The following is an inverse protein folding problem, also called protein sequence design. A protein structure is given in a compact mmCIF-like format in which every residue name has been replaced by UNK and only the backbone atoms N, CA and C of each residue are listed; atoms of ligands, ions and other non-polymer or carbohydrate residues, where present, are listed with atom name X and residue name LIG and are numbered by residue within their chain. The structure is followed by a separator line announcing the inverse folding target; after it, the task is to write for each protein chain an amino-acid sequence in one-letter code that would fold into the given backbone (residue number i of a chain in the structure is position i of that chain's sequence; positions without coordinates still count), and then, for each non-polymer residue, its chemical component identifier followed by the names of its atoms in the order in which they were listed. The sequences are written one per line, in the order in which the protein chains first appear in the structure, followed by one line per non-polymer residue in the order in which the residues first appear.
data_IF_384660835318
#
_entry.id   IF_384660835318
#
_cell.length_a   1.000
_cell.length_b   1.000
_cell.length_c   1.000
_cell.angle_alpha   90.00
_cell.angle_beta   90.00
_cell.angle_gamma   90.00
#
_symmetry.space_group_name_H-M   'P 1'
#
loop_
_entity.id
_entity.type
_entity.pdbx_description
1 polymer ?
#
# COMPACT_ATOMS: atom_id res chain seq x y z
N UNK A 1 -6.47 -7.89 -35.61
CA UNK A 1 -7.09 -7.58 -34.78
C UNK A 1 -6.70 -6.84 -33.29
N UNK A 2 -6.45 -5.40 -33.57
CA UNK A 2 -6.70 -4.65 -32.40
C UNK A 2 -7.52 -4.55 -31.27
N UNK A 3 -7.28 -5.20 -30.43
CA UNK A 3 -8.60 -4.51 -29.59
C UNK A 3 -8.71 -3.57 -28.58
N UNK A 4 -9.80 -2.21 -28.78
CA UNK A 4 -9.28 -1.43 -27.65
C UNK A 4 -9.95 -1.67 -26.66
N UNK A 5 -10.46 -2.78 -25.93
CA UNK A 5 -10.86 -2.92 -25.08
C UNK A 5 -9.73 -3.35 -23.91
N UNK A 6 -8.88 -3.95 -24.68
CA UNK A 6 -7.89 -4.49 -23.66
C UNK A 6 -5.84 -3.80 -23.80
N UNK A 7 -6.36 -2.79 -24.29
CA UNK A 7 -5.40 -1.19 -24.26
C UNK A 7 -6.03 -0.75 -23.28
N UNK A 8 -7.47 -0.30 -23.61
CA UNK A 8 -8.20 0.18 -22.04
C UNK A 8 -7.39 -0.17 -20.85
N UNK A 9 -7.80 -1.54 -20.31
CA UNK A 9 -7.61 -2.62 -19.19
C UNK A 9 -6.15 -1.93 -18.98
N UNK A 10 -5.31 -2.19 -19.73
CA UNK A 10 -4.01 -1.87 -19.60
C UNK A 10 -3.65 -0.58 -18.94
N UNK A 11 -4.28 0.47 -19.36
CA UNK A 11 -3.99 1.63 -19.49
C UNK A 11 -4.13 2.10 -18.01
N UNK A 12 -5.73 1.67 -17.43
CA UNK A 12 -6.27 1.62 -16.39
C UNK A 12 -5.73 1.19 -14.88
N UNK A 13 -5.36 -0.22 -15.32
CA UNK A 13 -4.46 -0.49 -14.32
C UNK A 13 -2.98 -0.19 -14.27
N UNK A 14 -2.76 0.60 -14.84
CA UNK A 14 -1.64 1.50 -14.98
C UNK A 14 -1.89 2.67 -14.06
N UNK A 15 -3.14 3.26 -14.27
CA UNK A 15 -3.47 4.51 -13.28
C UNK A 15 -3.59 4.18 -12.13
N UNK A 16 -4.82 3.09 -11.21
CA UNK A 16 -5.08 2.13 -10.63
C UNK A 16 -3.76 2.00 -9.84
N UNK A 17 -2.70 1.34 -10.36
CA UNK A 17 -0.78 1.35 -10.00
C UNK A 17 -0.54 2.73 -9.56
N UNK A 18 -0.66 3.75 -10.58
CA UNK A 18 -0.18 5.46 -10.58
C UNK A 18 -0.15 6.25 -9.45
N UNK A 19 -1.71 5.99 -9.01
CA UNK A 19 -2.52 6.50 -8.09
C UNK A 19 -1.77 5.83 -6.75
N UNK A 20 -1.90 4.63 -6.35
CA UNK A 20 -1.86 4.12 -5.31
C UNK A 20 -0.34 4.16 -4.93
N UNK A 21 0.90 4.65 -6.12
CA UNK A 21 2.44 5.22 -6.36
C UNK A 21 2.14 6.42 -6.13
N UNK A 22 1.36 7.24 -5.62
CA UNK A 22 1.07 8.58 -5.64
C UNK A 22 1.09 8.79 -4.08
N UNK A 23 0.32 7.72 -3.52
CA UNK A 23 0.47 7.82 -1.66
C UNK A 23 1.65 7.20 -1.57
N UNK A 24 2.08 6.06 -2.18
CA UNK A 24 3.31 5.43 -2.22
C UNK A 24 4.49 6.35 -2.66
N UNK A 25 4.37 7.56 -3.59
CA UNK A 25 5.40 8.34 -3.73
C UNK A 25 5.65 9.43 -2.61
N UNK A 26 4.38 9.81 -2.01
CA UNK A 26 4.48 10.80 -1.32
C UNK A 26 5.13 10.07 -0.18
N UNK A 27 5.14 9.11 0.13
CA UNK A 27 5.87 8.41 1.07
C UNK A 27 6.72 8.00 0.52
N UNK A 28 7.41 7.66 -0.46
CA UNK A 28 8.54 7.33 -1.23
C UNK A 28 9.38 8.77 -2.40
N UNK A 29 8.38 9.83 -2.02
CA UNK A 29 9.41 11.12 -2.36
C UNK A 29 9.77 11.61 -1.56
N UNK A 30 9.33 10.95 -0.03
CA UNK A 30 10.37 11.22 0.97
C UNK A 30 11.49 10.14 0.91
N UNK A 31 11.27 8.91 0.34
CA UNK A 31 12.32 8.23 0.10
C UNK A 31 12.52 8.05 -1.26
N UNK A 32 12.66 9.21 -2.61
CA UNK A 32 13.19 8.74 -3.71
C UNK A 32 13.44 10.42 -4.11
N UNK A 33 14.24 11.46 -3.49
CA UNK A 33 14.93 12.41 -4.03
C UNK A 33 15.84 11.56 -5.22
N UNK A 34 15.95 12.27 -6.82
CA UNK A 34 15.98 11.30 -7.99
C UNK A 34 17.96 11.29 -7.81
N UNK A 35 18.21 10.54 -8.01
CA UNK A 35 19.05 9.93 -8.96
C UNK A 35 19.08 10.15 -10.67
N UNK A 36 19.70 10.36 -11.45
CA UNK A 36 19.52 10.80 -12.98
C UNK A 36 18.83 9.96 -13.38
N UNK A 37 17.67 10.20 -14.42
CA UNK A 37 16.80 9.95 -15.35
C UNK A 37 16.52 8.31 -15.40
N UNK A 38 16.14 7.55 -15.12
CA UNK A 38 16.02 5.70 -16.01
C UNK A 38 15.11 4.50 -15.37
N UNK A 39 13.89 5.28 -15.00
CA UNK A 39 13.17 4.73 -14.12
C UNK A 39 12.14 3.84 -15.82
N UNK A 40 12.16 2.33 -15.76
CA UNK A 40 11.18 2.06 -16.44
C UNK A 40 10.63 0.80 -15.54
N UNK A 41 9.68 1.12 -15.21
CA UNK A 41 8.21 0.37 -14.70
C UNK A 41 8.00 -0.59 -15.97
N UNK A 42 8.44 -1.94 -15.20
CA UNK A 42 7.48 -2.87 -16.25
C UNK A 42 6.70 -3.62 -14.95
N UNK A 43 5.25 -3.95 -15.73
CA UNK A 43 4.64 -4.60 -14.69
C UNK A 43 4.64 -5.91 -14.90
N UNK A 44 4.90 -6.65 -13.48
CA UNK A 44 4.92 -8.03 -13.66
C UNK A 44 3.60 -8.98 -14.67
N UNK A 45 4.37 -9.38 -16.02
CA UNK A 45 3.32 -9.82 -17.29
C UNK A 45 2.74 -11.03 -16.33
N UNK A 46 3.49 -11.54 -16.25
CA UNK A 46 3.32 -13.15 -15.07
C UNK A 46 3.83 -12.99 -13.82
N UNK A 47 3.39 -13.12 -12.85
CA UNK A 47 3.68 -13.54 -11.25
C UNK A 47 3.12 -15.09 -11.46
N UNK A 48 4.43 -15.75 -11.17
CA UNK A 48 4.00 -17.04 -11.23
C UNK A 48 3.44 -17.11 -9.54
N UNK A 49 2.55 -17.43 -9.24
CA UNK A 49 1.96 -17.58 -8.24
C UNK A 49 2.64 -18.76 -7.79
N UNK A 50 3.73 -18.87 -6.63
CA UNK A 50 4.12 -19.97 -5.81
C UNK A 50 3.09 -20.13 -5.37
N UNK A 51 2.07 -21.27 -5.36
CA UNK A 51 1.16 -22.14 -4.64
C UNK A 51 2.01 -22.45 -3.59
N UNK A 52 1.77 -21.98 -2.51
CA UNK A 52 2.39 -21.51 -1.28
C UNK A 52 0.80 -22.97 -0.67
N UNK A 53 1.07 -24.45 -0.74
CA UNK A 53 0.37 -25.59 -0.56
C UNK A 53 -0.51 -24.61 0.44
N UNK A 54 -2.23 -24.41 0.22
CA UNK A 54 -2.89 -24.54 1.07
C UNK A 54 -3.28 -25.49 2.46
N UNK A 55 -2.69 -24.98 3.13
CA UNK A 55 -2.75 -25.87 4.89
C UNK A 55 -4.30 -26.18 4.53
N UNK A 56 -4.46 -26.99 3.86
CA UNK A 56 -5.96 -27.86 4.38
C UNK A 56 -6.52 -27.11 6.09
N UNK A 57 -7.06 -26.48 5.75
CA UNK A 57 -7.95 -26.09 7.14
C UNK A 57 -8.76 -27.30 7.32
N UNK A 58 -8.25 -28.43 7.95
CA UNK A 58 -9.08 -29.08 8.52
C UNK A 58 -10.22 -28.87 9.69
N UNK A 59 -11.39 -28.35 8.69
CA UNK A 59 -12.45 -28.29 9.49
C UNK A 59 -12.62 -29.62 10.90
N UNK A 60 -12.29 -28.97 11.51
CA UNK A 60 -12.50 -30.02 13.34
C UNK A 60 -14.04 -30.40 13.57
N UNK A 61 -13.66 -31.67 13.31
CA UNK A 61 -15.24 -32.64 13.41
C UNK A 61 -15.74 -31.96 14.68
N UNK A 62 -17.06 -31.97 14.50
CA UNK A 62 -18.14 -31.46 15.51
C UNK A 62 -17.69 -32.38 16.74
N UNK A 63 -17.13 -31.70 17.80
CA UNK A 63 -17.24 -32.45 18.70
C UNK A 63 -18.49 -33.49 19.54
N UNK A 64 -17.89 -34.36 19.70
CA UNK A 64 -18.92 -35.46 19.86
C UNK A 64 -19.96 -35.17 21.44
N UNK A 65 -20.68 -35.32 21.80
CA UNK A 65 -21.73 -34.87 22.96
C UNK A 65 -20.79 -35.59 24.21
N UNK A 66 -20.85 -35.12 24.95
CA UNK A 66 -20.06 -35.49 26.40
C UNK A 66 -20.44 -36.55 26.87
N UNK A 67 -20.31 -37.33 27.49
CA UNK A 67 -20.69 -38.70 28.04
C UNK A 67 -21.20 -38.43 29.51
N UNK A 68 -22.61 -38.85 29.81
CA UNK A 68 -22.59 -38.92 31.29
C UNK A 68 -21.58 -39.14 32.28
N UNK A 69 -21.59 -38.42 33.86
CA UNK A 69 -21.12 -39.07 34.79
C UNK A 69 -21.09 -40.66 35.11
N UNK A 70 -20.26 -41.42 35.36
CA UNK A 70 -20.14 -42.89 36.00
C UNK A 70 -20.39 -42.55 37.52
N UNK A 71 -21.20 -43.37 38.30
CA UNK A 71 -21.31 -43.66 39.94
C UNK A 71 -20.11 -44.15 39.89
N UNK A 72 -19.74 -44.14 40.95
CA UNK A 72 -18.65 -44.69 42.40
C UNK A 72 -19.13 -46.03 42.66
N UNK A 73 -18.04 -47.14 42.26
CA UNK A 73 -18.40 -48.19 42.89
C UNK A 73 -17.03 -48.62 43.57
N UNK A 74 -17.33 -49.18 44.88
CA UNK A 74 -16.53 -49.51 45.80
C UNK A 74 -15.55 -50.08 46.08
N UNK A 75 -14.35 -50.27 46.77
CA UNK A 75 -13.08 -50.82 47.17
C UNK A 75 -13.05 -52.56 46.73
N UNK A 76 -11.73 -52.41 46.29
CA UNK A 76 -11.02 -54.06 47.38
C UNK A 76 -9.35 -53.45 47.06
N UNK A 77 -8.90 -53.21 48.72
CA UNK A 77 -7.50 -53.46 49.15
C UNK A 77 -7.02 -54.56 48.66
N UNK A 78 -6.16 -54.71 47.86
CA UNK A 78 -5.01 -56.24 48.05
C UNK A 78 -3.45 -55.68 48.37
N UNK A 79 -2.55 -55.96 49.63
CA UNK A 79 -1.54 -55.26 49.57
C UNK A 79 -0.29 -56.42 48.95
N UNK A 80 0.56 -55.79 48.32
CA UNK A 80 1.90 -56.87 49.12
C UNK A 80 2.64 -56.03 48.54
N UNK A 81 3.73 -55.94 49.59
CA UNK A 81 4.92 -55.48 49.59
C UNK A 81 6.36 -56.11 48.81
N UNK A 82 7.46 -54.83 48.70
CA UNK A 82 8.26 -55.43 48.35
C UNK A 82 9.53 -54.47 47.78
N UNK A 83 10.40 -53.89 49.03
CA UNK A 83 11.21 -53.22 48.74
C UNK A 83 12.64 -54.38 48.57
N UNK A 84 13.31 -53.86 47.82
CA UNK A 84 14.48 -54.18 47.58
C UNK A 84 15.45 -52.92 46.77
N UNK A 85 16.53 -52.92 48.10
CA UNK A 85 17.58 -52.10 48.05
C UNK A 85 18.97 -52.38 46.62
N UNK A 86 19.73 -51.26 46.65
CA UNK A 86 20.77 -51.16 46.47
C UNK A 86 21.48 -51.13 45.15
N UNK A 87 22.35 -50.43 45.10
CA UNK A 87 24.13 -49.92 44.45
C UNK A 87 24.32 -49.85 43.06
N UNK A 88 24.89 -48.58 42.96
CA UNK A 88 25.91 -47.98 42.14
C UNK A 88 27.26 -49.34 41.68
N UNK A 89 27.52 -48.67 40.67
CA UNK A 89 28.92 -49.28 39.81
C UNK A 89 28.47 -48.86 38.47
N UNK A 90 29.65 -48.91 37.71
CA UNK A 90 31.14 -48.07 37.52
C UNK A 90 31.20 -48.20 35.76
N UNK A 91 32.45 -47.16 35.81
CA UNK A 91 32.69 -46.55 34.53
C UNK A 91 33.21 -48.06 33.46
N UNK A 92 33.17 -47.62 31.53
CA UNK A 92 33.64 -48.50 31.04
C UNK A 92 33.73 -47.75 29.87
N UNK A 93 34.74 -46.69 29.58
CA UNK A 93 35.62 -46.15 28.15
C UNK A 93 36.01 -47.34 27.22
N UNK A 94 35.50 -47.40 26.32
CA UNK A 94 36.87 -47.88 24.63
C UNK A 94 36.03 -48.04 23.45
N UNK A 95 36.86 -46.98 22.80
CA UNK A 95 36.97 -46.03 21.47
C UNK A 95 36.92 -47.62 20.77
N UNK A 96 36.63 -47.32 19.43
CA UNK A 96 37.03 -47.70 18.24
C UNK A 96 36.14 -47.04 17.11
N UNK A 97 36.62 -46.68 15.77
CA UNK A 97 36.20 -46.48 14.66
C UNK A 97 35.00 -47.03 13.75
N UNK A 98 34.18 -45.73 13.65
CA UNK A 98 34.37 -46.06 11.64
C UNK A 98 32.73 -46.78 11.38
N UNK A 99 31.79 -45.77 10.76
CA UNK A 99 31.06 -46.11 10.17
C UNK A 99 30.75 -45.09 9.10
N UNK A 100 30.41 -44.67 7.86
CA UNK A 100 29.79 -43.93 7.43
C UNK A 100 28.67 -43.74 7.63
N UNK A 101 27.59 -42.83 7.77
CA UNK A 101 26.41 -42.69 7.67
C UNK A 101 25.99 -41.89 6.93
N UNK A 102 25.07 -41.91 6.19
CA UNK A 102 24.53 -41.19 4.94
C UNK A 102 23.62 -40.29 5.74
N UNK A 103 24.03 -38.55 5.35
CA UNK A 103 22.69 -37.55 5.70
C UNK A 103 21.25 -38.17 5.78
N UNK A 104 20.69 -38.07 6.64
CA UNK A 104 18.85 -38.33 6.79
C UNK A 104 18.79 -36.46 7.18
N UNK A 105 18.01 -36.08 6.38
CA UNK A 105 16.99 -34.82 6.51
C UNK A 105 16.57 -34.73 7.96
N UNK A 106 17.13 -33.88 8.69
CA UNK A 106 16.46 -33.19 10.18
C UNK A 106 15.33 -32.44 9.15
N UNK A 107 14.23 -32.92 9.65
CA UNK A 107 12.74 -31.94 9.57
C UNK A 107 12.90 -31.04 10.85
N UNK A 108 12.58 -29.84 10.51
CA UNK A 108 12.72 -28.88 11.89
C UNK A 108 11.34 -29.02 12.19
N UNK A 109 11.36 -29.63 13.08
CA UNK A 109 9.46 -29.70 13.70
C UNK A 109 9.91 -28.66 14.89
N UNK A 110 9.20 -27.38 14.82
CA UNK A 110 9.41 -26.23 15.58
C UNK A 110 8.50 -24.88 15.70
N UNK A 111 7.11 -25.48 15.73
CA UNK A 111 6.64 -24.55 15.68
C UNK A 111 6.76 -23.92 16.88
N UNK A 112 6.90 -22.53 17.29
CA UNK A 112 7.26 -21.74 18.46
C UNK A 112 6.21 -20.78 18.35
N UNK A 113 5.13 -21.55 19.33
CA UNK A 113 3.89 -21.07 19.73
C UNK A 113 4.47 -20.08 20.76
N UNK A 114 4.50 -18.72 19.97
CA UNK A 114 5.54 -17.40 21.21
C UNK A 114 3.90 -17.34 22.21
N UNK A 115 4.22 -17.20 23.51
CA UNK A 115 3.03 -16.68 24.10
C UNK A 115 3.52 -15.37 24.29
N UNK A 116 2.59 -14.56 24.86
CA UNK A 116 2.46 -12.95 24.66
C UNK A 116 2.73 -12.00 23.94
N UNK A 117 1.71 -11.66 23.36
CA UNK A 117 1.68 -10.58 22.15
C UNK A 117 0.36 -10.05 23.00
N UNK A 118 0.46 -8.73 23.61
CA UNK A 118 -0.43 -7.79 24.10
C UNK A 118 -1.62 -7.80 23.75
N UNK A 119 -2.68 -7.51 24.86
CA UNK A 119 -4.01 -6.89 24.51
C UNK A 119 -3.83 -5.99 23.93
N UNK A 120 -3.98 -6.14 22.33
CA UNK A 120 -3.93 -5.46 21.29
C UNK A 120 -3.50 -5.42 19.86
N UNK A 121 -3.86 -6.96 19.74
CA UNK A 121 -3.60 -7.59 18.83
C UNK A 121 -4.46 -6.90 16.86
N UNK A 122 -3.46 -6.48 16.29
CA UNK A 122 -3.79 -5.39 15.35
C UNK A 122 -4.70 -6.02 14.36
N UNK A 123 -6.11 -5.27 14.56
CA UNK A 123 -7.24 -5.09 13.58
C UNK A 123 -7.56 -6.09 12.25
N UNK A 124 -5.83 -5.91 11.48
CA UNK A 124 -5.95 -6.04 10.17
C UNK A 124 -5.78 -7.26 9.73
N UNK A 125 -6.54 -8.54 9.47
CA UNK A 125 -6.24 -9.73 8.16
C UNK A 125 -6.92 -9.06 6.87
N UNK A 126 -5.89 -9.07 6.18
CA UNK A 126 -6.12 -8.87 4.91
C UNK A 126 -6.16 -10.53 4.72
N UNK A 127 -7.85 -10.37 3.61
CA UNK A 127 -7.37 -11.72 2.83
C UNK A 127 -6.21 -12.33 2.18
N UNK A 128 -5.49 -13.73 2.90
CA UNK A 128 -4.33 -14.09 2.63
C UNK A 128 -4.27 -14.13 0.89
N UNK A 129 -3.37 -12.46 0.46
CA UNK A 129 -3.32 -13.07 -1.02
C UNK A 129 -3.72 -11.55 -1.67
N UNK A 130 -4.35 -10.53 -0.78
CA UNK A 130 -4.65 -9.55 -0.83
C UNK A 130 -3.57 -8.44 -0.09
N UNK A 131 -2.62 -7.84 -1.69
CA UNK A 131 -1.60 -7.26 -1.29
C UNK A 131 -1.88 -5.83 -0.95
N UNK A 132 -3.06 -5.42 -0.85
CA UNK A 132 -3.70 -4.11 -0.83
C UNK A 132 -4.70 -3.95 -0.34
N UNK A 133 -4.96 -3.40 0.90
CA UNK A 133 -6.89 -2.57 1.27
C UNK A 133 -6.29 -0.97 1.40
N UNK A 134 -7.60 -0.78 0.87
CA UNK A 134 -7.75 0.34 1.13
C UNK A 134 -9.00 0.84 1.88
N UNK A 135 -9.01 1.65 3.15
CA UNK A 135 -10.63 1.61 3.85
C UNK A 135 -10.65 3.10 3.72
N UNK A 136 -12.27 3.64 3.58
CA UNK A 136 -12.73 4.62 3.71
C UNK A 136 -13.68 4.80 4.48
N UNK A 137 -13.39 6.02 5.75
CA UNK A 137 -14.83 6.20 6.36
C UNK A 137 -15.76 7.71 5.78
N UNK A 138 -16.57 7.47 4.80
CA UNK A 138 -17.46 8.26 4.54
C UNK A 138 -18.26 8.67 4.99
N UNK A 139 -18.39 8.87 6.20
CA UNK A 139 -19.10 9.48 7.20
C UNK A 139 -18.37 10.81 7.82
N UNK A 140 -17.32 10.63 7.85
CA UNK A 140 -16.09 11.00 8.22
C UNK A 140 -15.77 12.20 7.09
N UNK A 141 -15.60 11.55 6.19
CA UNK A 141 -14.93 12.64 4.92
C UNK A 141 -15.46 13.44 4.26
N UNK A 142 -17.26 13.26 4.80
CA UNK A 142 -18.41 14.62 4.88
C UNK A 142 -18.35 15.74 5.43
N UNK A 143 -18.24 15.47 6.85
CA UNK A 143 -17.76 16.39 7.67
C UNK A 143 -16.56 16.62 7.43
N UNK A 144 -15.89 16.65 7.11
CA UNK A 144 -14.26 17.29 6.92
C UNK A 144 -14.54 18.48 5.85
N UNK A 145 -13.58 19.76 6.59
CA UNK A 145 -13.48 20.75 5.46
C UNK A 145 -12.82 20.24 3.93
N UNK A 146 -12.18 19.22 4.02
CA UNK A 146 -11.61 18.78 2.80
C UNK A 146 -12.30 17.81 1.78
N UNK A 147 -13.90 17.29 2.67
CA UNK A 147 -14.43 16.29 1.69
C UNK A 147 -15.26 16.71 0.52
N UNK A 148 -15.09 17.55 0.00
CA UNK A 148 -15.50 18.43 -1.67
C UNK A 148 -14.24 17.72 -2.16
N UNK A 149 -13.16 17.73 -1.67
CA UNK A 149 -11.57 17.84 -2.69
C UNK A 149 -11.53 16.15 -2.60
N UNK A 150 -11.87 15.45 -1.66
CA UNK A 150 -11.75 13.91 -1.45
C UNK A 150 -12.82 13.42 -2.67
N UNK A 151 -13.90 14.11 -2.33
CA UNK A 151 -15.22 13.24 -3.30
C UNK A 151 -14.81 13.53 -4.45
N UNK A 152 -14.41 15.18 -4.89
CA UNK A 152 -13.96 15.06 -6.10
C UNK A 152 -12.68 14.11 -6.71
N UNK A 153 -11.62 13.55 -5.86
CA UNK A 153 -10.48 13.05 -6.22
C UNK A 153 -11.59 11.79 -6.44
N UNK A 154 -12.30 11.13 -5.51
CA UNK A 154 -12.98 9.72 -5.52
C UNK A 154 -13.48 9.71 -7.18
N UNK A 155 -14.02 10.46 -7.29
CA UNK A 155 -15.14 10.73 -8.81
C UNK A 155 -14.25 10.27 -10.25
N UNK A 156 -12.52 10.68 -9.98
CA UNK A 156 -11.68 10.40 -10.94
C UNK A 156 -11.28 8.96 -10.85
N UNK A 157 -11.26 8.22 -9.61
CA UNK A 157 -10.85 7.12 -9.63
C UNK A 157 -11.29 6.19 -10.67
N UNK A 158 -10.17 5.66 -11.60
CA UNK A 158 -11.31 4.94 -12.95
C UNK A 158 -11.52 3.35 -11.90
N UNK A 159 -11.38 2.93 -11.05
CA UNK A 159 -11.82 1.70 -10.33
C UNK A 159 -12.80 2.19 -9.76
N UNK A 160 -13.15 3.35 -9.45
CA UNK A 160 -14.88 3.81 -8.87
C UNK A 160 -15.93 3.75 -9.96
N UNK A 161 -15.42 4.38 -11.02
CA UNK A 161 -15.77 4.09 -12.22
C UNK A 161 -16.60 2.55 -12.83
N UNK A 162 -15.25 2.21 -12.96
CA UNK A 162 -15.56 0.81 -13.25
C UNK A 162 -16.26 -0.32 -12.52
N UNK A 163 -16.62 -0.17 -10.93
CA UNK A 163 -17.38 -0.64 -10.33
C UNK A 163 -18.49 -0.44 -10.07
N UNK A 164 -18.65 1.27 -9.84
CA UNK A 164 -20.21 1.89 -9.28
C UNK A 164 -20.52 3.17 -10.80
N UNK A 165 -19.69 2.92 -11.50
CA UNK A 165 -19.86 3.85 -12.71
C UNK A 165 -21.36 3.13 -13.06
N UNK A 166 -22.34 4.53 -13.77
CA UNK A 166 -23.77 4.60 -13.94
C UNK A 166 -24.93 3.66 -12.81
N UNK A 167 -23.98 3.17 -11.79
CA UNK A 167 -25.16 2.73 -10.56
C UNK A 167 -26.28 3.58 -9.67
N UNK A 168 -25.90 5.11 -10.06
CA UNK A 168 -26.35 5.56 -9.65
C UNK A 168 -25.79 6.18 -7.78
N UNK A 169 -24.80 5.03 -7.75
CA UNK A 169 -23.95 5.41 -5.80
C UNK A 169 -23.31 6.59 -6.45
N UNK A 170 -23.81 7.67 -5.74
CA UNK A 170 -22.20 8.68 -5.45
C UNK A 170 -21.65 7.69 -4.10
N UNK A 171 -20.23 7.47 -4.55
CA UNK A 171 -19.41 6.83 -3.38
C UNK A 171 -19.32 7.48 -2.09
N UNK A 172 -19.78 9.27 -2.00
CA UNK A 172 -18.99 10.03 -0.76
C UNK A 172 -20.53 9.78 0.24
N UNK A 173 -21.65 10.12 -1.24
CA UNK A 173 -23.11 10.50 -0.29
C UNK A 173 -23.89 9.18 0.11
N UNK A 174 -23.65 8.36 -0.63
CA UNK A 174 -24.65 6.98 -0.49
C UNK A 174 -23.98 5.83 0.09
N UNK A 175 -22.79 5.96 0.24
CA UNK A 175 -21.31 5.14 1.08
C UNK A 175 -21.26 5.80 2.99
N UNK A 176 -21.26 4.80 3.71
CA UNK A 176 -20.71 5.30 4.98
C UNK A 176 -19.21 4.66 5.14
N UNK A 177 -18.92 3.46 4.93
CA UNK A 177 -17.89 3.18 4.82
C UNK A 177 -17.76 2.26 3.42
N UNK A 178 -16.37 2.42 3.02
CA UNK A 178 -15.57 1.42 1.65
C UNK A 178 -14.37 0.40 1.65
N UNK A 179 -14.13 -0.37 1.62
CA UNK A 179 -12.99 -0.95 1.63
C UNK A 179 -12.41 -1.39 0.31
N UNK A 180 -11.73 -1.07 -0.22
CA UNK A 180 -10.82 -1.51 -1.88
C UNK A 180 -10.13 -2.85 -1.85
N UNK A 181 -10.14 -3.94 -1.63
CA UNK A 181 -8.48 -4.36 -1.53
C UNK A 181 -8.37 -5.30 -3.04
N UNK A 182 -7.33 -5.48 -3.28
CA UNK A 182 -6.53 -5.70 -4.96
C UNK A 182 -5.46 -7.08 -4.47
N UNK A 183 -5.72 -8.62 -4.57
CA UNK A 183 -5.08 -9.54 -4.72
C UNK A 183 -3.25 -9.26 -5.44
N UNK A 184 -3.75 -8.51 -6.35
CA UNK A 184 -2.59 -8.06 -7.33
C UNK A 184 -2.95 -6.91 -7.72
N UNK A 185 -2.04 -6.24 -8.63
CA UNK A 185 -2.38 -4.85 -9.04
C UNK A 185 -3.23 -4.29 -10.62
N UNK A 186 -3.49 -6.04 -10.40
CA UNK A 186 -4.42 -6.48 -12.01
C UNK A 186 -5.86 -6.11 -11.42
N UNK A 187 -6.62 -4.96 -12.55
CA UNK A 187 -7.83 -4.82 -12.11
C UNK A 187 -9.12 -5.84 -12.04
N UNK A 188 -8.81 -7.06 -12.60
CA UNK A 188 -9.57 -8.39 -12.78
C UNK A 188 -9.76 -8.69 -11.19
N UNK A 189 -8.94 -8.25 -10.16
CA UNK A 189 -9.20 -9.29 -9.18
C UNK A 189 -9.46 -8.20 -8.05
N UNK A 190 -10.16 -7.06 -8.59
CA UNK A 190 -10.16 -5.75 -7.28
C UNK A 190 -12.00 -6.84 -6.36
N UNK A 191 -11.21 -6.69 -4.93
CA UNK A 191 -12.34 -6.69 -4.30
C UNK A 191 -13.43 -5.21 -3.90
N UNK A 192 -14.52 -5.35 -3.96
CA UNK A 192 -15.27 -3.96 -2.79
C UNK A 192 -16.19 -4.27 -1.94
N UNK A 193 -15.96 -4.11 -0.83
CA UNK A 193 -16.88 -4.21 -0.08
C UNK A 193 -17.68 -3.25 0.61
N UNK A 194 -18.92 -2.38 0.86
CA UNK A 194 -19.07 -1.37 1.02
C UNK A 194 -20.10 -1.32 2.30
N UNK A 195 -20.22 -0.46 2.87
CA UNK A 195 -22.17 -0.39 3.78
C UNK A 195 -22.36 0.95 3.15
N UNK A 196 -23.85 0.73 3.18
CA UNK A 196 -24.32 1.75 2.83
C UNK A 196 -25.21 2.51 3.58
N UNK A 197 -25.28 4.16 3.25
CA UNK A 197 -25.42 5.61 4.20
C UNK A 197 -26.49 5.45 4.50
N UNK A 198 -27.40 5.62 5.90
CA UNK A 198 -29.52 5.35 5.73
C UNK A 198 -29.93 6.03 4.82
N UNK A 199 -29.87 7.19 4.50
CA UNK A 199 -30.46 7.60 2.88
C UNK A 199 -30.30 7.09 1.81
N UNK A 200 -29.55 5.83 1.66
CA UNK A 200 -29.20 5.17 0.34
C UNK A 200 -30.04 4.04 0.05
N UNK A 201 -30.39 4.22 -1.01
CA UNK A 201 -31.60 2.71 -1.16
C UNK A 201 -30.96 1.48 -1.12
N UNK A 202 -31.77 0.47 -0.23
CA UNK A 202 -31.68 -0.73 -0.72
C UNK A 202 -30.46 -1.70 -1.58
N UNK A 203 -29.72 -2.38 -1.19
CA UNK A 203 -28.67 -2.76 -1.64
C UNK A 203 -28.92 -3.51 -2.92
N UNK A 204 -29.90 -4.46 -2.55
CA UNK A 204 -30.71 -5.32 -3.43
C UNK A 204 -31.62 -4.64 -4.52
N UNK A 205 -32.15 -3.11 -4.35
CA UNK A 205 -32.84 -2.23 -5.54
C UNK A 205 -31.46 -1.85 -5.93
N UNK A 206 -30.57 -1.35 -5.16
CA UNK A 206 -29.33 -0.95 -6.29
C UNK A 206 -28.73 -1.55 -7.27
N UNK A 207 -28.64 -2.92 -7.19
CA UNK A 207 -28.17 -3.97 -7.80
C UNK A 207 -29.66 -4.47 -9.14
N UNK A 208 -30.63 -4.08 -8.88
CA UNK A 208 -31.52 -4.58 -9.76
C UNK A 208 -31.96 -3.00 -10.74
N UNK A 209 -31.80 -2.11 -10.11
CA UNK A 209 -31.75 -0.76 -10.80
C UNK A 209 -30.70 -0.66 -11.75
N UNK A 210 -29.15 -1.36 -11.03
CA UNK A 210 -27.93 -0.53 -11.81
C UNK A 210 -28.23 -1.79 -13.40
N UNK A 211 -28.34 -3.11 -13.06
CA UNK A 211 -28.94 -4.13 -14.42
C UNK A 211 -30.20 -4.06 -15.05
N UNK A 212 -30.93 -3.00 -14.49
CA UNK A 212 -32.20 -2.93 -15.50
C UNK A 212 -31.68 -1.30 -16.48
N UNK A 213 -30.92 -0.46 -15.75
CA UNK A 213 -30.37 0.80 -16.66
C UNK A 213 -29.67 0.49 -17.68
N UNK A 214 -28.81 -0.79 -17.82
CA UNK A 214 -28.24 -1.50 -18.65
C UNK A 214 -29.03 -2.82 -19.71
N UNK A 215 -30.04 -3.02 -19.62
CA UNK A 215 -31.32 -3.75 -19.89
C UNK A 215 -31.19 -5.22 -19.86
N UNK A 216 -30.53 -5.36 -18.26
CA UNK A 216 -30.01 -6.82 -17.48
C UNK A 216 -31.18 -6.87 -16.50
N UNK A 217 -31.59 -8.48 -16.57
CA UNK A 217 -32.19 -8.97 -15.47
C UNK A 217 -30.97 -9.54 -14.82
N UNK A 218 -31.53 -9.46 -13.42
CA UNK A 218 -30.51 -10.27 -12.46
C UNK A 218 -31.39 -11.33 -11.91
N UNK A 219 -31.35 -12.52 -11.29
CA UNK A 219 -31.14 -13.34 -11.09
C UNK A 219 -30.18 -13.43 -9.36
N UNK A 220 -31.10 -13.68 -8.23
CA UNK A 220 -30.50 -13.61 -7.46
C UNK A 220 -30.07 -15.25 -6.50
N UNK A 221 -29.16 -15.55 -6.40
CA UNK A 221 -28.66 -16.60 -5.93
C UNK A 221 -28.30 -16.87 -4.07
N UNK A 222 -28.30 -17.82 -3.50
CA UNK A 222 -28.19 -17.93 -2.55
C UNK A 222 -26.63 -18.89 -2.33
N UNK A 223 -25.67 -18.38 -1.89
CA UNK A 223 -24.01 -18.94 -1.82
C UNK A 223 -23.59 -18.88 -0.39
N UNK A 224 -23.55 -19.97 0.16
CA UNK A 224 -23.32 -20.27 1.85
C UNK A 224 -24.24 -19.60 2.64
N UNK A 225 -25.85 -19.05 2.16
CA UNK A 225 -26.51 -18.24 2.98
C UNK A 225 -26.25 -16.77 2.63
N UNK A 226 -25.65 -16.57 2.02
CA UNK A 226 -25.52 -15.33 1.66
C UNK A 226 -26.06 -14.79 0.31
N UNK A 227 -27.17 -14.27 -0.31
CA UNK A 227 -27.65 -13.76 -1.74
C UNK A 227 -26.87 -12.52 -2.37
N UNK A 228 -26.52 -13.71 -3.52
CA UNK A 228 -25.90 -13.09 -4.58
C UNK A 228 -26.34 -12.94 -5.93
N UNK A 229 -25.57 -12.33 -6.78
CA UNK A 229 -25.76 -12.10 -7.92
C UNK A 229 -24.94 -11.29 -9.22
N UNK A 230 -25.06 -11.45 -10.16
CA UNK A 230 -24.06 -11.02 -10.98
C UNK A 230 -23.70 -9.80 -11.14
N UNK A 231 -22.74 -8.88 -10.96
CA UNK A 231 -22.70 -7.67 -11.09
C UNK A 231 -22.31 -7.09 -12.23
N UNK A 232 -23.31 -6.56 -12.82
CA UNK A 232 -23.04 -5.91 -14.57
C UNK A 232 -21.78 -4.95 -14.74
N UNK A 233 -20.69 -5.50 -14.39
CA UNK A 233 -19.20 -4.78 -14.58
C UNK A 233 -19.39 -3.85 -16.10
N UNK A 234 -18.72 -1.89 -16.09
CA UNK A 234 -18.88 -1.71 -17.48
C UNK A 234 -17.91 -2.52 -17.79
N UNK A 235 -16.91 -2.77 -17.16
CA UNK A 235 -15.00 -2.98 -17.96
C UNK A 235 -14.65 -4.39 -18.75
N UNK A 236 -16.06 -5.45 -18.36
CA UNK A 236 -16.57 -6.59 -19.11
C UNK A 236 -15.76 -7.79 -18.27
N UNK A 237 -15.06 -7.44 -17.03
CA UNK A 237 -14.59 -8.11 -16.01
C UNK A 237 -15.77 -8.99 -15.54
N UNK A 238 -16.11 -10.55 -14.92
CA UNK A 238 -16.81 -11.02 -14.61
C UNK A 238 -17.33 -11.00 -12.94
N UNK A 239 -18.10 -10.27 -12.48
CA UNK A 239 -18.04 -10.29 -11.06
C UNK A 239 -19.51 -10.47 -10.61
N UNK A 240 -19.51 -10.44 -9.00
CA UNK A 240 -20.47 -11.29 -8.42
C UNK A 240 -20.56 -10.00 -7.14
N UNK A 241 -22.16 -9.86 -7.04
CA UNK A 241 -22.16 -8.69 -6.01
C UNK A 241 -23.25 -9.85 -4.37
N UNK A 242 -22.16 -9.62 -3.33
CA UNK A 242 -23.20 -10.56 -2.09
C UNK A 242 -23.54 -9.87 -1.43
N UNK A 243 -24.56 -9.90 -0.37
CA UNK A 243 -25.71 -8.93 0.51
C UNK A 243 -24.90 -9.40 1.72
N UNK A 244 -23.97 -9.27 2.08
CA UNK A 244 -23.45 -9.78 3.32
C UNK A 244 -24.06 -9.18 4.91
N UNK A 245 -24.94 -7.98 4.60
CA UNK A 245 -25.78 -7.59 5.35
C UNK A 245 -26.42 -6.94 5.18
N UNK A 246 -27.71 -6.06 6.08
CA UNK A 246 -28.75 -5.21 5.76
C UNK A 246 -28.22 -4.11 5.12
N UNK A 247 -26.80 -3.52 4.90
CA UNK A 247 -26.96 -2.02 4.41
C UNK A 247 -25.70 -2.85 3.74
N UNK A 248 -25.13 -3.87 3.60
CA UNK A 248 -23.86 -4.24 3.64
C UNK A 248 -23.85 -4.81 2.07
N UNK A 249 -22.53 -4.65 1.28
CA UNK A 249 -22.27 -5.84 -0.13
C UNK A 249 -20.86 -5.61 0.02
N UNK A 250 -20.40 -6.45 -1.10
CA UNK A 250 -19.00 -6.94 -1.60
C UNK A 250 -19.59 -7.21 -3.04
N UNK A 251 -18.49 -6.59 -3.90
CA UNK A 251 -18.78 -6.78 -5.09
C UNK A 251 -16.48 -7.58 -5.18
N UNK A 252 -16.67 -8.83 -5.61
CA UNK A 252 -15.83 -9.57 -5.93
C UNK A 252 -15.96 -10.44 -7.79
N UNK A 253 -14.66 -11.02 -7.89
CA UNK A 253 -14.84 -12.16 -8.97
C UNK A 253 -15.66 -13.04 -8.52
N UNK A 254 -16.35 -13.82 -9.41
CA UNK A 254 -16.73 -15.03 -8.20
C UNK A 254 -15.70 -16.13 -8.00
N UNK A 255 -14.27 -16.69 -8.10
CA UNK A 255 -13.72 -17.09 -7.42
C UNK A 255 -12.92 -16.44 -6.40
N UNK A 256 -13.17 -15.41 -6.14
CA UNK A 256 -12.79 -14.43 -5.23
C UNK A 256 -13.52 -14.33 -3.91
N UNK A 257 -14.85 -14.40 -4.66
CA UNK A 257 -16.30 -14.09 -3.25
C UNK A 257 -16.52 -15.06 -1.93
N UNK A 258 -16.29 -17.01 -2.47
CA UNK A 258 -16.31 -17.55 -1.38
C UNK A 258 -15.18 -16.91 -0.46
N UNK A 259 -13.94 -16.73 -0.66
CA UNK A 259 -12.71 -16.37 0.44
C UNK A 259 -13.47 -15.13 0.95
N UNK A 260 -13.59 -14.00 -0.24
CA UNK A 260 -14.05 -12.78 1.08
C UNK A 260 -14.91 -13.18 2.04
N UNK A 261 -15.98 -13.86 1.78
CA UNK A 261 -17.07 -14.38 2.60
C UNK A 261 -16.74 -15.32 3.85
N UNK A 262 -15.67 -16.20 4.09
CA UNK A 262 -15.22 -16.72 5.02
C UNK A 262 -14.47 -16.30 5.59
N UNK A 263 -13.68 -14.82 5.22
CA UNK A 263 -13.04 -14.06 6.14
C UNK A 263 -14.11 -13.25 6.73
N UNK A 264 -15.16 -12.54 5.84
CA UNK A 264 -16.14 -12.10 6.79
C UNK A 264 -16.82 -12.66 8.03
N UNK A 265 -17.24 -14.30 7.54
CA UNK A 265 -17.64 -15.43 8.85
C UNK A 265 -16.66 -15.71 9.92
N UNK A 266 -15.45 -15.86 9.70
CA UNK A 266 -14.30 -15.99 10.47
C UNK A 266 -13.66 -14.25 11.34
N UNK A 267 -14.44 -13.27 11.16
CA UNK A 267 -14.30 -12.21 12.25
C UNK A 267 -15.29 -12.08 12.34
N UNK A 268 -16.45 -12.59 12.41
CA UNK A 268 -17.96 -12.38 13.06
C UNK A 268 -17.41 -13.49 14.15
N UNK A 269 -17.09 -14.68 13.84
CA UNK A 269 -17.00 -15.44 15.30
C UNK A 269 -15.70 -14.73 16.36
N UNK A 270 -14.82 -13.98 15.63
CA UNK A 270 -14.31 -13.67 16.73
C UNK A 270 -14.53 -12.43 17.50
N UNK A 271 -15.67 -11.56 16.85
CA UNK A 271 -15.92 -10.78 17.32
C UNK A 271 -17.50 -10.61 17.64
N UNK A 272 -17.87 -11.03 19.05
CA UNK A 272 -19.41 -11.19 19.14
C UNK A 272 -20.15 -10.50 19.38
N UNK A 273 -19.69 -9.05 19.76
CA UNK A 273 -20.36 -7.74 19.41
C UNK A 273 -20.55 -7.51 17.83
N UNK A 274 -19.49 -7.30 17.23
CA UNK A 274 -19.52 -6.35 15.59
C UNK A 274 -20.27 -7.52 14.69
N UNK A 275 -21.32 -6.59 13.90
CA UNK A 275 -21.72 -6.97 12.91
C UNK A 275 -20.95 -7.82 11.70
N UNK A 276 -20.47 -8.98 11.50
CA UNK A 276 -20.10 -9.72 10.05
C UNK A 276 -19.26 -8.51 9.02
N UNK A 277 -20.24 -7.68 8.60
CA UNK A 277 -20.16 -6.73 7.51
C UNK A 277 -19.20 -5.60 8.37
N UNK A 278 -19.31 -5.43 9.06
CA UNK A 278 -18.58 -4.22 9.38
C UNK A 278 -17.00 -4.42 10.01
N UNK A 279 -17.12 -6.43 10.33
CA UNK A 279 -15.87 -6.72 10.25
C UNK A 279 -14.59 -6.23 9.37
N UNK A 280 -15.35 -6.23 7.75
CA UNK A 280 -14.60 -6.52 6.57
C UNK A 280 -14.45 -4.72 6.78
N UNK A 281 -14.94 -4.01 7.08
CA UNK A 281 -14.89 -2.35 6.95
C UNK A 281 -14.09 -1.78 8.59
N UNK A 282 -13.36 -2.57 9.40
CA UNK A 282 -13.14 -2.38 10.68
C UNK A 282 -11.94 -1.37 10.26
N UNK A 283 -12.04 -0.11 10.90
CA UNK A 283 -10.92 0.79 11.31
C UNK A 283 -10.53 1.34 12.70
N UNK A 284 -9.34 1.98 12.76
CA UNK A 284 -8.87 2.46 13.99
C UNK A 284 -9.90 3.48 14.32
N UNK A 285 -10.73 3.90 15.58
CA UNK A 285 -11.26 4.98 16.16
C UNK A 285 -10.47 6.20 15.64
N UNK A 286 -11.30 6.95 15.14
CA UNK A 286 -10.86 8.06 14.55
C UNK A 286 -10.53 8.26 13.44
N UNK A 287 -10.38 6.87 12.43
CA UNK A 287 -9.81 6.90 11.38
C UNK A 287 -10.93 7.19 9.95
N UNK A 288 -10.49 8.75 9.39
CA UNK A 288 -11.17 8.88 7.94
C UNK A 288 -10.37 8.15 6.71
N UNK A 289 -9.25 7.35 6.55
CA UNK A 289 -8.42 6.55 5.95
C UNK A 289 -7.54 5.81 6.78
N UNK A 290 -7.61 4.71 5.97
CA UNK A 290 -6.45 3.25 6.24
C UNK A 290 -5.49 2.69 4.89
N UNK A 291 -4.65 2.25 4.47
CA UNK A 291 -4.18 1.62 3.34
C UNK A 291 -3.19 0.95 4.97
N UNK A 292 -3.40 -0.81 4.09
CA UNK A 292 -3.00 -1.87 4.21
C UNK A 292 -2.11 -2.11 3.35
N UNK A 293 -0.77 -2.41 3.60
CA UNK A 293 -0.02 -3.44 2.41
C UNK A 293 0.49 -4.27 3.09
N UNK A 294 0.16 -5.71 2.09
CA UNK A 294 1.16 -6.86 2.83
C UNK A 294 2.57 -7.37 1.61
N UNK A 295 3.13 -7.97 1.90
CA UNK A 295 4.32 -8.37 0.84
C UNK A 295 4.65 -6.61 0.10
N UNK A 296 5.39 -5.88 0.73
CA UNK A 296 5.60 -4.59 -0.11
C UNK A 296 6.86 -4.88 -0.73
N UNK A 297 7.25 -6.05 -0.78
CA UNK A 297 8.69 -5.84 -1.70
C UNK A 297 8.24 -6.51 -3.50
N UNK A 298 7.06 -6.58 -3.27
CA UNK A 298 5.96 -6.97 -4.71
C UNK A 298 6.09 -5.83 -5.67
N UNK A 299 5.89 -4.71 -4.47
CA UNK A 299 5.62 -3.28 -5.38
C UNK A 299 6.99 -2.30 -5.55
N UNK A 300 7.92 -2.84 -4.98
CA UNK A 300 9.53 -2.05 -4.90
C UNK A 300 10.66 -2.94 -5.25
N UNK A 301 10.80 -2.26 -6.56
CA UNK A 301 11.93 -3.41 -7.50
C UNK A 301 13.36 -2.87 -7.19
N UNK A 302 13.70 -1.87 -6.43
CA UNK A 302 14.66 -1.18 -6.19
C UNK A 302 14.49 -0.51 -5.15
N UNK A 303 14.79 -0.60 -3.97
CA UNK A 303 14.77 0.57 -2.92
C UNK A 303 16.27 0.64 -2.76
N UNK A 304 16.19 1.85 -1.77
CA UNK A 304 17.63 2.36 -1.29
C UNK A 304 17.73 2.40 0.46
N UNK A 305 16.72 2.13 0.79
CA UNK A 305 16.17 1.73 2.18
C UNK A 305 15.88 0.36 2.00
N UNK A 306 15.43 -0.10 3.31
CA UNK A 306 15.24 -1.63 3.82
C UNK A 306 13.74 -1.37 3.23
N UNK A 307 13.25 -2.51 2.68
CA UNK A 307 11.92 -2.85 2.39
C UNK A 307 11.42 -3.17 4.06
N UNK A 308 10.28 -2.83 4.07
CA UNK A 308 9.23 -3.70 4.86
C UNK A 308 8.20 -4.81 4.60
N UNK A 309 8.00 -5.78 5.36
CA UNK A 309 7.50 -6.76 4.87
C UNK A 309 5.50 -6.15 4.95
N UNK A 310 5.30 -5.61 5.70
CA UNK A 310 4.18 -5.50 6.02
C UNK A 310 4.04 -3.53 6.35
N UNK A 311 3.02 -2.56 5.44
CA UNK A 311 2.90 -1.35 5.86
C UNK A 311 1.30 -0.97 5.91
N UNK A 312 1.24 -0.10 7.31
CA UNK A 312 -0.36 0.19 7.50
C UNK A 312 -0.03 1.90 7.75
N UNK A 313 -1.02 2.56 7.13
CA UNK A 313 -1.27 3.85 7.33
C UNK A 313 -2.33 4.73 7.05
N UNK A 314 -2.70 5.11 8.50
CA UNK A 314 -3.91 5.61 9.31
C UNK A 314 -3.90 7.00 8.81
N UNK A 315 -5.05 7.92 8.90
CA UNK A 315 -5.45 8.74 8.93
C UNK A 315 -6.26 9.91 9.56
N UNK A 316 -6.10 10.17 10.28
CA UNK A 316 -7.30 10.91 11.63
C UNK A 316 -7.10 12.29 11.28
N UNK A 317 -8.43 12.64 11.31
CA UNK A 317 -8.65 14.34 11.50
C UNK A 317 -8.21 15.00 12.92
N UNK A 318 -8.09 16.53 12.56
CA UNK A 318 -7.78 17.19 13.74
C UNK A 318 -8.65 18.06 13.45
N UNK A 319 -8.06 19.69 14.61
CA UNK A 319 -9.10 20.34 14.36
C UNK A 319 -8.58 21.34 12.90
N UNK A 320 -7.21 21.31 13.05
CA UNK A 320 -6.14 22.43 11.64
C UNK A 320 -5.88 21.27 10.47
N UNK A 321 -6.51 20.47 10.61
CA UNK A 321 -5.56 19.11 9.47
C UNK A 321 -6.33 17.78 9.67
N UNK A 322 -5.51 17.01 9.52
CA UNK A 322 -5.17 15.32 10.15
C UNK A 322 -3.81 15.02 10.46
N UNK A 323 -4.10 14.17 11.17
CA UNK A 323 -2.61 13.41 11.61
C UNK A 323 -2.27 12.30 10.52
N UNK A 324 -1.37 11.99 10.12
CA UNK A 324 -0.96 10.73 9.28
C UNK A 324 -0.27 9.78 10.28
N UNK A 325 -0.55 8.48 10.59
CA UNK A 325 0.39 7.35 11.23
C UNK A 325 0.78 6.53 10.36
N UNK A 326 2.00 5.88 10.42
CA UNK A 326 2.34 4.82 9.55
C UNK A 326 2.93 3.74 10.35
N UNK A 327 2.52 2.69 10.44
CA UNK A 327 3.42 1.27 11.02
C UNK A 327 4.16 0.60 10.00
N UNK A 328 5.23 -0.19 9.42
CA UNK A 328 5.87 -0.80 8.65
C UNK A 328 6.88 -1.74 9.49
N UNK A 329 6.87 -2.96 8.92
CA UNK A 329 6.94 -3.71 9.91
C UNK A 329 8.06 -4.63 8.78
N UNK A 330 9.05 -4.89 9.25
CA UNK A 330 10.72 -5.44 8.90
C UNK A 330 10.95 -7.61 9.63
N UNK A 331 12.11 -7.58 9.01
CA UNK A 331 11.92 -8.62 9.08
C UNK A 331 12.84 -8.96 9.84
N UNK A 332 13.80 -7.88 10.53
CA UNK A 332 14.49 -7.80 12.13
C UNK A 332 14.89 -6.46 12.35
N UNK A 333 14.65 -6.23 13.48
CA UNK A 333 15.12 -4.61 14.30
C UNK A 333 16.04 -3.56 13.52
N UNK A 334 17.32 -4.53 13.32
CA UNK A 334 18.48 -3.83 12.21
C UNK A 334 17.50 -3.28 11.33
N UNK A 335 16.56 -3.78 10.13
CA UNK A 335 16.30 -3.18 9.00
C UNK A 335 15.41 -2.19 9.68
N UNK A 336 14.34 -2.33 10.52
CA UNK A 336 13.78 -1.37 10.84
C UNK A 336 14.58 0.04 11.46
N UNK A 337 15.82 0.03 12.03
CA UNK A 337 16.74 1.36 12.52
C UNK A 337 17.17 1.68 10.74
N UNK A 338 17.88 1.24 10.30
CA UNK A 338 18.40 1.34 9.16
C UNK A 338 17.06 1.80 8.42
N UNK A 339 15.87 1.29 7.64
CA UNK A 339 14.87 2.10 7.41
C UNK A 339 14.39 3.85 8.02
N UNK A 340 14.52 3.27 9.35
CA UNK A 340 14.44 4.55 10.00
C UNK A 340 15.57 5.93 9.58
N UNK A 341 16.53 5.60 9.85
CA UNK A 341 17.45 6.59 9.14
C UNK A 341 17.18 6.77 7.81
N UNK A 342 17.52 5.94 7.14
CA UNK A 342 17.16 6.12 5.27
C UNK A 342 15.95 7.03 5.18
N UNK A 343 14.94 6.89 5.82
CA UNK A 343 13.97 7.47 5.41
C UNK A 343 14.11 8.85 6.15
N UNK A 344 14.79 9.42 7.12
CA UNK A 344 14.52 10.35 8.02
C UNK A 344 16.19 11.16 7.05
N UNK A 345 17.02 10.71 6.50
CA UNK A 345 17.71 11.81 5.61
C UNK A 345 17.23 12.08 4.23
N UNK A 346 16.54 11.18 3.78
CA UNK A 346 15.63 11.67 2.19
C UNK A 346 14.45 11.96 2.60
N UNK A 347 13.94 12.21 3.67
CA UNK A 347 13.16 12.90 4.39
C UNK A 347 13.95 14.53 4.58
N UNK A 348 14.81 14.87 4.66
CA UNK A 348 15.56 16.08 5.32
C UNK A 348 15.50 17.00 3.51
N UNK A 349 16.26 15.77 2.74
CA UNK A 349 16.86 15.94 1.59
C UNK A 349 15.55 16.52 0.66
N UNK A 350 14.47 15.68 0.69
CA UNK A 350 13.27 16.62 0.18
C UNK A 350 12.49 17.53 0.23
N UNK A 351 12.86 17.86 1.81
CA UNK A 351 12.18 19.09 2.49
C UNK A 351 13.17 20.36 2.11
N UNK A 352 14.44 19.83 1.94
CA UNK A 352 14.72 20.83 1.53
C UNK A 352 14.99 21.78 -0.08
N UNK A 353 13.88 20.34 -0.79
CA UNK A 353 13.83 20.73 -2.39
C UNK A 353 12.95 22.12 -2.66
N UNK A 354 13.31 23.56 -3.20
CA UNK A 354 12.32 24.41 -3.90
C UNK A 354 11.28 23.61 -4.40
N UNK A 355 11.32 22.54 -5.49
CA UNK A 355 9.70 22.90 -5.83
C UNK A 355 9.00 22.00 -4.79
N UNK A 356 9.74 21.07 -4.08
CA UNK A 356 8.36 20.69 -2.59
C UNK A 356 8.40 21.79 -1.86
N UNK A 357 8.64 23.15 -1.26
CA UNK A 357 8.43 23.72 -0.69
C UNK A 357 7.59 24.51 -1.46
N UNK A 358 7.85 24.86 -2.88
CA UNK A 358 6.81 25.66 -3.90
C UNK A 358 5.62 25.42 -4.22
N UNK A 359 5.56 24.17 -3.07
CA UNK A 359 3.92 22.83 -2.80
C UNK A 359 3.38 23.25 -1.87
N UNK A 360 4.30 23.86 -1.21
CA UNK A 360 4.23 23.74 0.81
C UNK A 360 3.98 22.49 1.26
N UNK A 361 5.29 21.18 0.85
CA UNK A 361 5.35 20.33 1.02
C UNK A 361 6.17 19.81 2.06
N UNK A 362 7.13 21.04 2.30
CA UNK A 362 8.42 20.73 3.00
C UNK A 362 8.14 21.00 4.61
N UNK A 363 6.82 21.63 4.75
CA UNK A 363 6.36 21.56 5.76
C UNK A 363 5.96 20.07 6.96
N UNK A 364 5.27 19.56 6.19
CA UNK A 364 5.20 17.80 6.60
C UNK A 364 5.94 16.71 6.39
N UNK A 365 7.05 17.44 5.81
CA UNK A 365 8.35 16.60 5.70
C UNK A 365 9.33 16.89 6.82
N UNK A 366 9.56 18.25 7.65
CA UNK A 366 9.78 18.52 8.52
C UNK A 366 9.27 17.99 9.79
N UNK A 367 8.14 17.94 9.75
CA UNK A 367 7.34 17.15 11.03
C UNK A 367 7.00 15.65 10.83
N UNK A 368 7.98 14.99 10.08
CA UNK A 368 8.38 13.55 10.19
C UNK A 368 9.05 13.32 11.37
N UNK A 369 8.16 12.29 12.49
CA UNK A 369 8.66 11.72 13.66
C UNK A 369 8.95 10.09 13.28
N UNK A 370 10.11 9.24 13.58
CA UNK A 370 10.42 8.32 13.49
C UNK A 370 10.80 7.85 14.79
N UNK A 371 10.11 6.49 14.79
CA UNK A 371 10.33 5.73 16.24
C UNK A 371 10.22 4.11 15.65
N UNK A 372 11.34 3.39 16.51
CA UNK A 372 11.65 2.36 16.40
C UNK A 372 11.06 1.13 17.17
N UNK A 373 10.28 0.33 17.62
CA UNK A 373 10.04 -0.70 18.48
C UNK A 373 10.05 -1.72 17.85
N UNK A 374 11.11 -2.94 18.41
CA UNK A 374 11.62 -4.21 18.15
C UNK A 374 11.71 -4.18 16.24
N UNK A 375 10.41 -5.11 15.71
CA UNK A 375 11.29 -4.83 14.16
C UNK A 375 9.73 -4.24 13.42
N UNK A 376 9.65 -3.08 13.95
CA UNK A 376 8.45 -2.19 13.93
C UNK A 376 8.82 -0.35 13.91
N UNK A 377 9.06 0.03 12.29
CA UNK A 377 9.00 1.41 12.35
C UNK A 377 7.38 2.23 12.69
N UNK A 378 7.38 2.59 13.69
CA UNK A 378 6.62 3.82 13.65
C UNK A 378 6.64 5.49 12.79
N UNK A 379 5.92 5.81 12.40
CA UNK A 379 6.17 7.32 10.99
C UNK A 379 5.11 8.08 11.69
N UNK A 380 5.05 9.52 12.30
CA UNK A 380 3.68 10.24 12.71
C UNK A 380 4.09 11.67 11.82
N UNK A 381 2.85 12.12 10.96
CA UNK A 381 3.15 13.35 10.57
C UNK A 381 1.78 14.10 11.01
N UNK A 382 1.90 15.90 10.70
CA UNK A 382 0.70 15.92 10.56
C UNK A 382 0.72 17.03 9.28
N UNK A 383 -0.61 16.62 8.34
CA UNK A 383 -1.07 17.77 7.34
C UNK A 383 -2.03 18.48 7.34
N UNK A 384 -1.73 19.71 7.59
CA UNK A 384 -2.87 21.01 7.47
C UNK A 384 -3.82 21.01 6.24
N UNK A 385 -4.87 21.22 6.53
CA UNK A 385 -5.99 21.17 5.37
C UNK A 385 -5.61 21.53 4.13
N UNK A 386 -4.83 22.93 4.06
CA UNK A 386 -4.41 23.24 3.06
C UNK A 386 -3.57 22.61 2.11
N UNK A 387 -2.80 21.62 2.94
CA UNK A 387 -1.39 20.93 2.22
C UNK A 387 -2.17 19.14 1.52
N UNK A 388 -3.18 18.96 2.39
CA UNK A 388 -4.38 18.01 2.29
C UNK A 388 -4.91 18.07 0.34
N UNK A 389 -5.36 19.58 0.30
CA UNK A 389 -5.79 19.98 -0.94
C UNK A 389 -5.13 20.04 -1.52
N UNK A 390 -3.40 20.41 -1.19
CA UNK A 390 -2.71 20.45 -2.92
C UNK A 390 -2.24 19.20 -3.03
N UNK A 391 -2.08 18.16 -1.64
CA UNK A 391 -1.79 16.55 -1.87
C UNK A 391 -3.05 16.45 -3.32
N UNK A 392 -4.25 16.01 -2.76
CA UNK A 392 -5.63 15.64 -3.46
C UNK A 392 -5.41 16.52 -4.97
N UNK A 393 -5.27 17.55 -4.87
CA UNK A 393 -5.25 18.33 -6.44
C UNK A 393 -4.22 17.49 -7.39
N UNK A 394 -3.02 17.26 -7.12
CA UNK A 394 -2.13 16.99 -7.66
C UNK A 394 -2.54 15.34 -8.08
N UNK A 395 -2.98 14.38 -7.13
CA UNK A 395 -3.42 13.32 -7.26
C UNK A 395 -4.69 13.44 -8.34
N UNK A 396 -5.72 14.04 -8.32
CA UNK A 396 -6.63 14.68 -9.41
C UNK A 396 -6.21 14.44 -10.68
N UNK A 397 -4.89 15.40 -10.70
CA UNK A 397 -4.92 15.52 -11.87
C UNK A 397 -4.08 14.60 -13.03
N UNK A 398 -3.19 14.19 -11.62
CA UNK A 398 -2.57 12.51 -12.45
C UNK A 398 -3.48 11.56 -13.14
N UNK A 399 -4.40 11.36 -12.47
CA UNK A 399 -5.66 10.99 -12.62
C UNK A 399 -6.79 10.88 -13.57
N UNK A 400 -6.98 12.75 -13.88
CA UNK A 400 -7.67 13.26 -15.21
C UNK A 400 -6.75 13.25 -16.54
N UNK A 401 -5.15 13.47 -16.39
CA UNK A 401 -4.29 13.08 -17.67
C UNK A 401 -4.74 11.56 -18.18
N UNK A 402 -5.19 12.22 -19.70
CA UNK A 402 -5.42 10.98 -20.32
C UNK A 402 -4.69 9.88 -20.87
N UNK A 403 -5.00 8.90 -20.40
CA UNK A 403 -4.01 7.51 -20.54
C UNK A 403 -4.03 7.64 -22.15
N UNK A 404 -2.70 8.21 -23.11
CA UNK A 404 -2.46 8.27 -24.56
C UNK A 404 -2.84 9.66 -24.85
N UNK A 405 -3.20 10.59 -23.91
CA UNK A 405 -2.57 12.20 -24.60
C UNK A 405 -1.22 12.22 -25.24
N UNK A 406 -0.83 12.36 -26.29
CA UNK A 406 0.45 11.99 -26.71
C UNK A 406 0.75 13.25 -26.19
N UNK A 407 2.45 13.07 -25.93
CA UNK A 407 3.61 13.54 -25.03
C UNK A 407 3.13 15.26 -25.50
N UNK A 408 2.56 15.62 -24.97
CA UNK A 408 2.45 17.42 -26.27
C UNK A 408 3.76 17.55 -26.68
N UNK A 409 3.88 17.44 -28.01
CA UNK A 409 4.64 18.03 -29.15
C UNK A 409 5.41 18.33 -28.70
N UNK A 410 7.04 18.03 -27.82
CA UNK A 410 7.92 18.90 -27.81
C UNK A 410 8.03 19.73 -28.20
N UNK A 411 7.92 21.24 -28.16
CA UNK A 411 7.94 22.44 -29.06
C UNK A 411 9.23 22.38 -30.11
N UNK A 412 9.22 21.80 -31.54
CA UNK A 412 10.71 21.14 -31.93
C UNK A 412 10.78 22.60 -31.86
N UNK A 413 12.00 22.12 -31.29
CA UNK A 413 13.17 23.90 -31.15
C UNK A 413 12.83 24.40 -32.69
N UNK A 414 12.19 25.52 -32.73
CA UNK A 414 11.65 26.42 -34.03
C UNK A 414 13.35 26.32 -34.55
N UNK A 415 13.22 25.56 -36.05
CA UNK A 415 14.41 25.29 -36.58
C UNK A 415 15.12 26.54 -36.40
N UNK A 416 16.24 26.78 -36.01
CA UNK A 416 17.09 27.72 -35.90
C UNK A 416 17.07 28.83 -37.03
N UNK A 417 15.66 29.72 -37.25
CA UNK A 417 15.99 30.30 -38.41
C UNK A 417 17.45 30.40 -39.06
N UNK A 418 18.06 29.94 -40.46
CA UNK A 418 19.31 29.83 -40.66
C UNK A 418 19.94 31.00 -40.79
N UNK A 419 20.32 31.26 -39.56
CA UNK A 419 20.53 33.30 -39.99
C UNK A 419 21.59 33.89 -41.18
N UNK A 420 20.46 34.17 -41.53
CA UNK A 420 20.66 34.59 -43.13
C UNK A 420 22.25 34.98 -43.32
N UNK A 421 23.02 35.09 -43.74
CA UNK A 421 24.49 35.34 -44.14
C UNK A 421 24.60 36.70 -43.73
N UNK A 422 23.48 38.15 -43.76
CA UNK A 422 24.25 39.33 -43.68
C UNK A 422 23.50 39.12 -41.91
N UNK A 423 22.96 38.52 -41.09
CA UNK A 423 22.62 38.28 -39.75
C UNK A 423 24.06 37.91 -39.16
N UNK A 424 24.57 36.51 -39.70
CA UNK A 424 25.90 36.36 -39.49
C UNK A 424 27.07 37.48 -39.17
N UNK A 425 26.98 37.91 -40.59
CA UNK A 425 27.65 39.22 -40.93
C UNK A 425 27.71 40.22 -40.03
N UNK A 426 26.36 40.71 -39.58
CA UNK A 426 26.01 41.77 -38.53
C UNK A 426 26.60 41.47 -37.02
N UNK A 427 26.07 39.81 -36.57
CA UNK A 427 26.92 39.57 -35.52
C UNK A 427 28.47 39.50 -35.35
N UNK A 428 28.86 38.73 -36.38
CA UNK A 428 30.67 39.45 -36.42
C UNK A 428 31.39 40.03 -36.49
N UNK A 429 30.50 41.45 -37.45
CA UNK A 429 30.87 42.57 -37.15
C UNK A 429 31.29 43.47 -35.75
N UNK A 430 29.28 42.94 -34.78
CA UNK A 430 29.19 43.74 -33.67
C UNK A 430 29.93 43.00 -32.91
N UNK A 431 30.60 41.74 -32.88
CA UNK A 431 31.49 41.07 -31.59
C UNK A 431 33.37 41.31 -32.45
N UNK A 432 33.21 42.00 -33.31
CA UNK A 432 34.28 42.77 -33.46
C UNK A 432 34.44 44.26 -32.82
N UNK A 433 33.53 44.88 -32.92
CA UNK A 433 33.45 45.85 -32.47
C UNK A 433 33.58 45.94 -30.82
N UNK A 434 32.73 45.16 -30.26
CA UNK A 434 33.13 45.16 -28.38
C UNK A 434 34.87 44.59 -28.12
N UNK A 435 35.70 43.67 -29.41
CA UNK A 435 36.97 43.42 -28.75
C UNK A 435 37.88 44.71 -28.79
N UNK A 436 37.60 45.91 -29.60
CA UNK A 436 38.63 47.03 -29.68
C UNK A 436 38.67 47.55 -28.54
N UNK A 437 37.58 47.68 -26.98
CA UNK A 437 37.43 48.65 -26.39
C UNK A 437 38.78 48.24 -24.95
N UNK A 438 39.61 49.27 -25.13
CA UNK A 438 40.58 48.93 -24.05
C UNK A 438 40.91 48.19 -22.89
N UNK A 439 39.56 48.52 -22.22
CA UNK A 439 39.19 48.32 -20.46
C UNK A 439 38.73 46.97 -20.25
N UNK A 440 38.33 46.33 -21.51
CA UNK A 440 37.94 44.66 -21.45
C UNK A 440 38.76 43.83 -20.16
N UNK A 441 39.57 43.55 -19.44
CA UNK A 441 40.00 43.49 -18.66
C UNK A 441 40.08 41.84 -18.41
N UNK A 442 40.25 40.39 -18.87
CA UNK A 442 39.70 39.29 -18.24
C UNK A 442 39.84 39.24 -16.70
N UNK A 443 38.84 38.80 -16.47
CA UNK A 443 38.94 38.23 -14.94
C UNK A 443 40.00 36.96 -14.65
N UNK A 444 41.61 37.48 -13.90
CA UNK A 444 41.94 36.31 -14.00
C UNK A 444 41.61 35.46 -12.85
N UNK A 445 41.56 33.97 -12.90
CA UNK A 445 41.33 33.34 -12.18
C UNK A 445 42.45 32.57 -11.41
N UNK A 446 42.34 32.84 -10.36
CA UNK A 446 43.18 31.71 -9.55
C UNK A 446 43.09 30.97 -9.09
N UNK A 447 43.06 29.63 -8.98
CA UNK A 447 42.84 28.61 -8.46
C UNK A 447 43.93 28.72 -7.45
N UNK A 448 43.72 28.62 -5.94
CA UNK A 448 44.49 28.02 -4.52
C UNK A 448 43.84 27.16 -4.08
N UNK A 449 44.20 26.16 -3.59
CA UNK A 449 44.27 24.67 -3.72
C UNK A 449 45.07 24.66 -2.01
N UNK A 450 44.12 24.93 -1.22
CA UNK A 450 44.77 24.13 0.23
C UNK A 450 44.97 22.99 0.40
N UNK A 451 45.89 22.00 1.34
CA UNK A 451 45.82 20.77 1.75
C UNK A 451 45.88 21.07 3.55
N UNK A 452 45.12 20.12 3.84
CA UNK A 452 45.17 20.06 5.34
C UNK A 452 44.17 18.88 5.67
N UNK A 453 44.86 17.80 5.82
CA UNK A 453 44.79 16.91 6.38
C UNK A 453 44.11 15.66 5.51
N UNK A 454 44.82 15.41 4.49
CA UNK A 454 44.65 14.27 3.08
C UNK A 454 43.46 14.77 2.29
N UNK A 455 42.75 15.83 2.50
CA UNK A 455 41.54 16.57 1.34
C UNK A 455 42.21 17.63 0.83
N UNK A 456 42.37 17.18 -0.22
CA UNK A 456 42.35 18.30 -0.92
C UNK A 456 41.03 19.03 -1.31
N UNK A 457 40.99 20.85 -1.22
CA UNK A 457 39.34 21.28 -1.53
C UNK A 457 39.75 23.02 -2.44
N UNK A 458 39.69 22.69 -3.37
CA UNK A 458 39.99 23.75 -4.52
C UNK A 458 38.83 25.13 -4.31
N UNK A 459 39.11 26.21 -3.74
CA UNK A 459 38.05 26.67 -3.93
C UNK A 459 38.25 28.28 -5.34
N UNK A 460 37.43 27.91 -6.06
CA UNK A 460 37.50 29.47 -7.00
C UNK A 460 37.03 30.40 -6.60
N UNK A 461 37.59 31.65 -6.15
CA UNK A 461 36.99 32.65 -5.91
C UNK A 461 37.61 34.13 -6.94
N UNK A 462 36.43 34.66 -7.50
CA UNK A 462 36.60 35.89 -7.95
C UNK A 462 36.76 37.27 -6.96
N UNK A 463 38.08 37.56 -7.02
CA UNK A 463 38.67 38.71 -6.77
C UNK A 463 37.72 39.81 -7.20
N UNK A 464 36.75 40.52 -6.31
CA UNK A 464 35.83 41.70 -6.87
C UNK A 464 37.34 42.80 -6.07
N UNK A 465 37.75 43.94 -6.91
CA UNK A 465 37.74 45.11 -6.24
C UNK A 465 37.38 45.93 -5.26
N UNK A 466 37.77 46.06 -4.59
CA UNK A 466 36.82 47.09 -3.57
C UNK A 466 37.06 48.31 -4.06
N UNK A 467 35.75 49.19 -3.31
CA UNK A 467 35.39 50.42 -3.62
C UNK A 467 36.83 51.27 -4.60
#
# INVERSE_FOLDING_TARGET
MNDPLARRSAAVGWIASVALHAGVLFVASVALAPPDTGFELQAPIEVELGMVEATEVEVAAPAAPPEPPSEPAASTSESTTGEGESAARDAGTSADAGARRRRRDAGVDGATTSPGLGEGAPVAFLPAGAQLALRIDMDRVRGSPVGEDIASLLRVVPDWRALLGESGVDPVRDLSRVLIATPNLQRSSIVVAGRLSEGAPDPRALAERFAQGRGLAIEWRDEAGVPSTRWPSPDGIERDVALVGERHFVIARPDDLPRVLAIAAARRARRATVEPADALLAMDDGEGLSIEVENVAVFVRRSLCPVPLRLRVGVTEGDDGARLRGEARFATHDDAEGASECLAERARAAASNVIVSLYGLDGPLDRLDFRVEDDVLHVETQLRFTEIRTIAGLVRELFERPAGAPPRPRRRPRPRRRRTRSERRKARRGARAIRGSPHARRPQWRRRCHSADGATMCCCSIRGRGP
#
